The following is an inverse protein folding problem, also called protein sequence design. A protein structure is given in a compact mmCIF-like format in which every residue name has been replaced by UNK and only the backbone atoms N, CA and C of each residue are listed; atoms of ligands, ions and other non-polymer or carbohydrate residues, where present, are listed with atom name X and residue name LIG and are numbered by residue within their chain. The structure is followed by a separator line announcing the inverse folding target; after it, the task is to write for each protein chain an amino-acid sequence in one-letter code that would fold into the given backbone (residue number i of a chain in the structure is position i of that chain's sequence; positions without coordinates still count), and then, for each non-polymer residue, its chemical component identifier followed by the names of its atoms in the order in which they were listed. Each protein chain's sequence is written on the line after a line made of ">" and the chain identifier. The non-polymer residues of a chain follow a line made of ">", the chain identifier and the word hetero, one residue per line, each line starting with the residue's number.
data_IF_205601673842
#
_entry.id   IF_205601673842
#
_cell.length_a   1.000
_cell.length_b   1.000
_cell.length_c   1.000
_cell.angle_alpha   90.00
_cell.angle_beta   90.00
_cell.angle_gamma   90.00
#
_symmetry.space_group_name_H-M   'P 1'
#
loop_
_entity.id
_entity.type
_entity.pdbx_description
1 polymer ?
#
# COMPACT_ATOMS: atom_id res chain seq x y z
N UNK A 1 9.66 7.99 3.45
CA UNK A 1 11.12 8.71 3.51
C UNK A 1 10.57 10.26 4.28
N UNK A 2 11.94 11.00 4.69
CA UNK A 2 11.54 12.24 4.92
C UNK A 2 11.43 13.31 3.49
N UNK A 3 10.60 14.11 3.94
CA UNK A 3 10.39 14.75 2.33
C UNK A 3 9.16 14.06 1.39
N UNK A 4 9.06 12.79 1.59
CA UNK A 4 7.87 12.20 0.80
C UNK A 4 6.53 12.71 1.51
N UNK A 5 5.80 13.40 0.43
CA UNK A 5 4.43 14.18 0.07
C UNK A 5 3.53 13.22 -0.19
N UNK A 6 2.75 11.99 0.53
CA UNK A 6 1.60 11.82 0.49
C UNK A 6 0.41 12.27 0.15
N UNK A 7 -0.48 12.08 -1.04
CA UNK A 7 -1.72 12.42 -1.10
C UNK A 7 -2.40 12.60 0.44
N UNK A 8 -2.91 13.25 0.92
CA UNK A 8 -4.04 13.24 2.19
C UNK A 8 -4.90 12.33 2.30
N UNK A 9 -5.56 11.68 1.40
CA UNK A 9 -6.60 10.20 1.43
C UNK A 9 -5.79 9.17 1.24
N UNK A 10 -4.31 8.94 0.95
CA UNK A 10 -2.98 8.09 0.83
C UNK A 10 -2.75 8.01 2.32
N UNK A 11 -2.62 9.33 2.51
CA UNK A 11 -1.84 9.08 3.65
C UNK A 11 -2.94 8.62 5.21
N UNK A 12 -3.96 8.67 5.07
CA UNK A 12 -5.07 8.24 5.69
C UNK A 12 -5.02 6.63 5.76
N UNK A 13 -5.02 6.15 4.41
CA UNK A 13 -4.67 4.88 3.85
C UNK A 13 -3.52 4.04 4.92
N UNK A 14 -2.41 4.91 5.13
CA UNK A 14 -1.33 4.38 5.39
C UNK A 14 -1.16 4.32 7.25
N UNK A 15 -2.19 5.36 7.30
CA UNK A 15 -2.05 5.73 8.86
C UNK A 15 -3.66 4.34 9.48
N UNK A 16 -4.13 3.95 8.90
CA UNK A 16 -5.44 2.81 9.12
C UNK A 16 -4.07 1.75 9.05
N UNK A 17 -3.70 1.31 7.76
CA UNK A 17 -3.19 0.26 8.27
C UNK A 17 -2.05 0.08 8.99
N UNK A 18 -1.65 1.23 9.51
CA UNK A 18 -0.68 1.14 10.83
C UNK A 18 -1.34 0.71 12.08
N UNK A 19 -2.45 1.02 12.48
CA UNK A 19 -3.31 0.51 13.30
C UNK A 19 -3.86 -0.58 12.91
N UNK A 20 -3.89 -1.44 11.61
CA UNK A 20 -3.94 -2.57 11.79
C UNK A 20 -3.40 -3.35 11.93
N UNK A 21 -1.92 -2.87 11.44
CA UNK A 21 -0.97 -3.84 11.90
C UNK A 21 -0.54 -4.10 13.44
N UNK A 22 -1.02 -3.26 14.48
CA UNK A 22 -0.86 -3.11 15.84
C UNK A 22 -1.87 -3.88 16.41
N UNK A 23 -3.23 -4.48 15.44
CA UNK A 23 -4.35 -5.16 15.95
C UNK A 23 -5.51 -4.15 16.85
N UNK A 24 -5.27 -2.82 16.44
CA UNK A 24 -6.29 -1.60 16.83
C UNK A 24 -7.11 -1.21 15.74
N UNK A 25 -7.28 -1.83 14.46
CA UNK A 25 -8.29 -1.64 13.89
C UNK A 25 -8.36 -3.49 13.36
N UNK A 26 -9.38 -3.79 12.80
CA UNK A 26 -9.89 -4.86 11.70
C UNK A 26 -8.84 -4.97 10.44
N UNK A 27 -8.61 -5.81 10.07
CA UNK A 27 -7.86 -5.73 8.60
C UNK A 27 -8.78 -5.72 7.60
N UNK A 28 -9.04 -4.58 6.94
CA UNK A 28 -9.38 -4.77 5.28
C UNK A 28 -8.77 -5.40 4.55
N UNK A 29 -9.53 -5.76 3.19
CA UNK A 29 -9.07 -6.26 1.88
C UNK A 29 -7.41 -5.82 1.56
N UNK A 30 -7.52 -4.84 1.54
CA UNK A 30 -6.44 -4.14 0.73
C UNK A 30 -5.23 -4.48 1.68
N UNK A 31 -5.25 -4.48 2.47
CA UNK A 31 -4.37 -4.70 3.95
C UNK A 31 -3.90 -5.92 3.89
N UNK A 32 -5.06 -7.24 4.09
CA UNK A 32 -4.66 -8.80 3.76
C UNK A 32 -4.08 -8.73 2.34
N UNK A 33 -4.44 -8.37 1.26
CA UNK A 33 -3.74 -8.52 0.40
C UNK A 33 -2.12 -8.02 -0.10
N UNK A 34 -2.13 -7.11 0.87
CA UNK A 34 -0.57 -6.24 1.05
C UNK A 34 0.10 -7.75 2.10
N UNK A 35 -0.73 -8.07 3.16
CA UNK A 35 0.37 -8.61 4.00
C UNK A 35 0.63 -10.15 3.15
N UNK A 36 -0.22 -11.21 2.24
CA UNK A 36 -0.23 -11.93 1.81
C UNK A 36 1.18 -11.46 0.83
N UNK A 37 0.75 -10.16 -0.24
CA UNK A 37 2.68 -10.29 -0.85
C UNK A 37 3.92 -10.42 0.00
N UNK A 38 3.73 -10.09 1.20
CA UNK A 38 4.93 -9.26 1.81
C UNK A 38 5.46 -10.80 2.73
N UNK A 39 4.66 -11.13 2.72
CA UNK A 39 4.80 -12.76 3.35
C UNK A 39 5.60 -13.87 2.40
N UNK A 40 5.06 -13.63 1.37
CA UNK A 40 5.28 -14.31 0.12
C UNK A 40 6.86 -12.99 -0.18
N UNK A 41 7.25 -12.53 -0.73
CA UNK A 41 8.49 -11.78 -0.32
C UNK A 41 9.49 -12.12 0.20
N UNK A 42 9.13 -12.05 1.55
CA UNK A 42 9.60 -12.19 3.03
C UNK A 42 10.12 -13.90 2.68
N UNK A 43 9.76 -15.14 2.14
CA UNK A 43 9.94 -16.49 1.84
C UNK A 43 10.66 -16.45 0.64
N UNK A 44 11.01 -15.22 -0.04
CA UNK A 44 11.98 -14.92 -1.21
C UNK A 44 10.88 -15.51 -2.68
N UNK A 45 10.09 -15.46 -2.46
CA UNK A 45 9.08 -15.94 -4.08
C UNK A 45 8.90 -14.26 -5.04
N UNK A 46 9.16 -14.14 -5.83
CA UNK A 46 8.80 -13.02 -6.68
C UNK A 46 7.33 -12.66 -7.03
N UNK A 47 6.87 -11.43 -6.45
CA UNK A 47 5.59 -11.42 -6.87
C UNK A 47 5.20 -10.28 -8.03
N UNK A 48 4.53 -10.93 -9.04
CA UNK A 48 4.53 -10.31 -10.13
C UNK A 48 2.93 -9.83 -10.39
N UNK A 49 2.85 -8.24 -10.14
CA UNK A 49 1.40 -7.96 -10.49
C UNK A 49 0.77 -7.08 -11.80
N UNK A 50 0.18 -7.36 -12.54
CA UNK A 50 0.37 -6.36 -13.87
C UNK A 50 -0.87 -6.45 -14.25
N UNK A 51 -1.56 -5.00 -14.76
CA UNK A 51 -2.74 -5.10 -15.49
C UNK A 51 -3.29 -3.23 -15.58
N UNK A 52 -4.35 -2.87 -15.78
CA UNK A 52 -4.40 -1.22 -16.24
C UNK A 52 -4.66 -0.99 -14.33
N UNK A 53 -4.49 -0.06 -14.15
CA UNK A 53 -3.88 0.99 -12.84
C UNK A 53 -3.80 0.10 -11.37
N UNK A 54 -3.28 -0.99 -12.06
CA UNK A 54 -2.92 -2.07 -10.83
C UNK A 54 -2.06 -1.57 -9.60
N UNK A 55 -1.32 -0.83 -9.72
CA UNK A 55 -0.42 -0.23 -8.92
C UNK A 55 -1.40 0.58 -7.90
N UNK A 56 -2.24 1.49 -8.24
CA UNK A 56 -2.84 1.85 -7.20
C UNK A 56 -4.16 1.10 -6.87
N UNK A 57 -4.56 0.48 -7.71
CA UNK A 57 -5.96 -0.60 -7.72
C UNK A 57 -6.81 0.19 -8.40
N UNK A 58 -7.73 -0.31 -8.87
CA UNK A 58 -8.85 0.21 -9.60
C UNK A 58 -9.69 1.22 -9.11
N UNK A 59 -10.37 0.46 -8.03
CA UNK A 59 -10.96 0.62 -6.95
C UNK A 59 -10.72 1.67 -5.73
N UNK A 60 -9.21 2.19 -5.94
CA UNK A 60 -8.04 3.05 -4.72
C UNK A 60 -7.94 2.31 -3.34
N UNK A 61 -7.78 0.67 -3.35
CA UNK A 61 -7.54 0.07 -2.42
C UNK A 61 -6.39 -0.41 -2.02
N UNK A 62 -5.45 -0.63 -3.08
CA UNK A 62 -4.40 -1.37 -3.22
C UNK A 62 -3.01 -0.35 -2.46
N UNK A 63 -2.55 0.56 -3.19
CA UNK A 63 -1.65 1.88 -3.20
C UNK A 63 -0.36 1.00 -3.08
N UNK A 64 0.27 0.36 -3.95
CA UNK A 64 1.48 -0.66 -3.65
C UNK A 64 2.37 0.26 -4.60
N UNK A 65 2.11 1.02 -5.14
CA UNK A 65 3.06 1.88 -5.79
C UNK A 65 2.70 3.89 -4.94
N UNK A 66 3.67 4.11 -4.13
CA UNK A 66 3.43 5.33 -3.35
C UNK A 66 3.86 6.86 -4.76
N UNK A 67 2.91 7.98 -4.41
CA UNK A 67 3.68 8.92 -5.65
C UNK A 67 3.86 10.08 -4.68
N UNK A 68 4.72 10.33 -4.89
CA UNK A 68 5.28 11.74 -3.96
C UNK A 68 4.58 13.22 -4.63
N UNK A 69 3.47 13.86 -4.19
CA UNK A 69 3.29 14.78 -4.43
C UNK A 69 3.87 16.31 -4.43
N UNK A 70 4.86 16.56 -4.06
CA UNK A 70 6.11 17.15 -4.26
C UNK A 70 6.71 17.56 -5.68
N UNK A 71 7.08 16.48 -5.76
CA UNK A 71 8.05 15.95 -7.31
C UNK A 71 7.68 15.18 -7.85
N UNK A 72 6.38 14.08 -7.58
CA UNK A 72 6.03 13.38 -9.12
C UNK A 72 6.99 12.25 -9.09
N UNK A 73 7.94 12.07 -8.43
CA UNK A 73 8.69 10.54 -7.71
C UNK A 73 7.47 9.73 -7.18
N UNK A 74 7.84 8.29 -8.23
CA UNK A 74 7.45 7.23 -7.95
C UNK A 74 8.31 6.27 -6.08
#
# INVERSE_FOLDING_TARGET
>A
PPGYVLHGRVQRIMDDRAKMAKGELDMDWGFAETMAYASLVDEGFDCRVTGQDSGRGTFFHRHAVLHNQANRQE
#
